data_IF_100037006550
#
_entry.id   IF_100037006550
#
_cell.length_a   1.000
_cell.length_b   1.000
_cell.length_c   1.000
_cell.angle_alpha   90.00
_cell.angle_beta   90.00
_cell.angle_gamma   90.00
#
_symmetry.space_group_name_H-M   'P 1'
#
loop_
_entity.id
_entity.type
_entity.pdbx_description
1 polymer ?
#
# COMPACT_ATOMS: atom_id res chain seq x y z
N UNK A 1 8.15 13.19 10.22
CA UNK A 1 8.61 12.25 11.58
C UNK A 1 6.52 12.06 11.63
N UNK A 2 6.92 10.53 12.08
CA UNK A 2 5.43 9.30 11.87
C UNK A 2 4.19 9.89 12.47
N UNK A 3 4.68 11.24 14.04
CA UNK A 3 3.61 11.97 14.66
C UNK A 3 3.07 13.23 14.04
N UNK A 4 3.98 13.53 12.84
CA UNK A 4 3.39 14.98 12.44
C UNK A 4 2.67 14.35 11.25
N UNK A 5 2.61 13.23 10.42
CA UNK A 5 1.83 12.56 9.08
C UNK A 5 0.21 12.23 10.20
N UNK A 6 0.63 11.66 11.65
CA UNK A 6 -0.61 11.18 12.46
C UNK A 6 -1.72 12.72 12.53
N UNK A 7 -1.03 13.80 13.01
CA UNK A 7 -1.63 14.98 13.08
C UNK A 7 -2.17 15.65 11.80
N UNK A 8 -1.19 15.43 10.48
CA UNK A 8 -2.05 16.38 9.20
C UNK A 8 -2.92 15.07 9.02
N UNK A 9 -2.78 13.45 8.97
CA UNK A 9 -4.37 13.01 8.24
C UNK A 9 -5.44 12.39 9.29
N UNK A 10 -5.29 12.70 10.49
CA UNK A 10 -6.60 13.20 11.54
C UNK A 10 -7.41 14.61 11.15
N UNK A 11 -6.30 15.52 10.68
CA UNK A 11 -7.11 17.10 10.79
C UNK A 11 -7.50 17.07 9.70
N UNK A 12 -6.65 16.60 8.12
CA UNK A 12 -7.25 16.86 6.94
C UNK A 12 -8.22 15.85 6.40
N UNK A 13 -8.38 14.38 7.50
CA UNK A 13 -9.01 13.44 6.59
C UNK A 13 -8.46 13.08 6.00
N UNK A 14 -7.27 12.68 5.57
CA UNK A 14 -6.64 12.43 4.37
C UNK A 14 -6.69 10.41 4.32
N UNK A 15 -7.09 9.94 3.57
CA UNK A 15 -7.63 8.07 4.17
C UNK A 15 -5.95 7.51 3.71
N UNK A 16 -5.12 7.78 3.01
CA UNK A 16 -4.19 7.60 2.25
C UNK A 16 -2.86 8.06 2.66
N UNK A 17 -1.60 7.62 2.81
CA UNK A 17 -0.27 7.95 2.86
C UNK A 17 0.35 7.43 1.86
N UNK A 18 1.04 7.93 0.40
CA UNK A 18 1.62 7.10 -0.51
C UNK A 18 3.03 6.30 0.40
N UNK A 19 3.23 5.46 0.13
CA UNK A 19 4.65 4.56 -0.07
C UNK A 19 5.18 3.97 -0.70
N UNK A 20 6.73 4.13 -1.11
CA UNK A 20 7.43 4.05 -2.01
C UNK A 20 8.41 2.96 -2.06
N UNK A 21 8.62 1.69 -2.71
CA UNK A 21 9.02 0.20 -2.55
C UNK A 21 10.84 0.89 -3.33
N UNK A 22 10.63 1.60 -4.46
CA UNK A 22 11.98 1.77 -5.06
C UNK A 22 12.39 2.47 -3.97
N UNK A 23 11.92 3.01 -3.34
CA UNK A 23 13.14 3.89 -1.82
C UNK A 23 13.93 3.14 -1.20
N UNK A 24 13.61 2.18 -0.97
CA UNK A 24 14.55 1.06 0.06
C UNK A 24 15.95 0.97 -0.91
N UNK A 25 16.81 0.79 -0.06
CA UNK A 25 18.45 0.88 -0.91
C UNK A 25 19.15 -0.51 -0.69
N UNK A 26 18.49 -1.66 -0.08
CA UNK A 26 18.50 -2.97 0.45
C UNK A 26 17.59 -3.70 0.88
N UNK A 27 17.65 -5.40 0.38
CA UNK A 27 16.30 -6.01 0.70
C UNK A 27 15.98 -6.33 2.15
N UNK A 28 17.29 -5.85 3.26
CA UNK A 28 16.47 -5.60 4.73
C UNK A 28 15.54 -4.68 4.55
N UNK A 29 15.98 -3.35 4.32
CA UNK A 29 15.40 -1.97 3.99
C UNK A 29 13.51 -2.61 3.32
N UNK A 30 13.81 -3.24 2.46
CA UNK A 30 12.28 -3.76 1.57
C UNK A 30 11.31 -4.66 2.72
N UNK A 31 12.35 -5.31 2.92
CA UNK A 31 11.66 -6.40 3.72
C UNK A 31 11.39 -5.48 5.74
N UNK A 32 11.54 -4.32 5.61
CA UNK A 32 11.03 -3.73 6.91
C UNK A 32 9.87 -2.92 6.41
N UNK A 33 9.91 -2.35 5.21
CA UNK A 33 8.89 -1.69 4.79
C UNK A 33 7.27 -2.84 4.39
N UNK A 34 7.88 -3.89 3.79
CA UNK A 34 6.96 -4.29 3.63
C UNK A 34 6.13 -5.35 4.64
N UNK A 35 7.01 -5.66 5.77
CA UNK A 35 6.54 -5.80 7.05
C UNK A 35 5.83 -4.86 7.74
N UNK A 36 6.05 -3.34 7.48
CA UNK A 36 5.54 -2.92 8.66
C UNK A 36 4.27 -2.39 7.34
N UNK A 37 3.54 -2.49 6.54
CA UNK A 37 2.80 -2.23 5.43
C UNK A 37 2.07 -3.40 5.30
N UNK A 38 2.69 -4.85 6.36
CA UNK A 38 1.99 -5.80 6.06
C UNK A 38 0.87 -5.72 7.11
N UNK A 39 0.14 -7.11 7.53
CA UNK A 39 -0.87 -7.52 8.16
C UNK A 39 -0.34 -7.61 10.00
N UNK A 40 -1.53 -7.93 10.68
CA UNK A 40 -1.20 -8.49 11.95
C UNK A 40 0.02 -9.69 12.07
N UNK A 41 0.83 -9.72 12.95
CA UNK A 41 1.63 -10.89 12.66
C UNK A 41 0.22 -11.93 12.88
N UNK A 42 0.92 -13.25 12.34
CA UNK A 42 -0.13 -14.81 12.42
C UNK A 42 -0.19 -15.12 14.26
N UNK A 43 -1.27 -15.45 14.59
CA UNK A 43 -1.25 -15.19 16.03
C UNK A 43 -1.53 -14.36 17.19
N UNK A 44 -1.49 -13.18 16.71
CA UNK A 44 -2.05 -11.89 17.01
C UNK A 44 -3.32 -11.74 17.63
N UNK A 45 -3.47 -11.54 19.06
CA UNK A 45 -4.64 -11.38 20.03
C UNK A 45 -5.53 -10.18 19.44
N UNK A 46 -6.68 -11.03 18.88
CA UNK A 46 -7.33 -9.39 18.02
C UNK A 46 -8.38 -8.98 19.04
N UNK A 47 -8.77 -7.71 18.60
CA UNK A 47 -10.21 -7.36 19.27
C UNK A 47 -11.43 -7.70 19.63
N UNK A 48 -11.42 -8.68 19.64
CA UNK A 48 -12.89 -10.06 19.93
C UNK A 48 -12.41 -9.91 20.93
N UNK A 49 -10.87 -10.44 21.75
CA UNK A 49 -10.16 -11.00 23.16
C UNK A 49 -11.06 -9.71 24.11
N UNK A 50 -11.18 -8.19 23.26
CA UNK A 50 -11.58 -6.88 24.11
C UNK A 50 -12.50 -6.71 24.12
N UNK A 51 -13.56 -7.63 22.63
CA UNK A 51 -15.16 -7.46 22.80
C UNK A 51 -15.73 -8.01 23.98
N UNK A 52 -16.61 -6.89 24.79
CA UNK A 52 -17.89 -7.26 25.90
C UNK A 52 -19.45 -7.00 25.04
N UNK A 53 -19.75 -8.45 25.78
CA UNK A 53 -21.43 -8.00 25.70
C UNK A 53 -21.85 -6.74 26.49
N UNK A 54 -22.59 -6.19 26.21
CA UNK A 54 -23.40 -4.77 26.84
C UNK A 54 -24.70 -5.11 26.24
N UNK A 55 -25.61 -3.87 26.75
CA UNK A 55 -26.68 -3.43 26.13
C UNK A 55 -27.18 -2.34 25.25
N UNK A 56 -27.20 -2.04 24.11
CA UNK A 56 -27.67 -1.26 24.10
C UNK A 56 -28.99 -0.76 23.48
N UNK A 57 -29.77 0.46 23.22
CA UNK A 57 -30.40 0.70 22.47
C UNK A 57 -31.25 1.13 21.25
N UNK A 58 -32.21 0.27 20.78
CA UNK A 58 -32.43 -0.41 19.71
C UNK A 58 -32.71 1.14 19.05
N UNK A 59 -32.19 0.73 17.53
CA UNK A 59 -32.15 2.44 16.80
C UNK A 59 -33.36 3.23 16.82
N UNK A 60 -34.79 2.86 17.12
CA UNK A 60 -35.76 3.01 17.48
C UNK A 60 -36.07 4.02 18.70
N UNK A 61 -35.19 3.53 19.66
CA UNK A 61 -35.04 3.99 21.17
C UNK A 61 -36.00 3.36 22.24
N UNK A 62 -36.91 2.64 21.96
CA UNK A 62 -37.48 1.99 22.86
C UNK A 62 -37.22 0.32 23.58
N UNK A 63 -36.23 -0.30 23.36
CA UNK A 63 -35.66 -1.24 24.06
C UNK A 63 -34.84 -1.72 23.57
N UNK A 64 -33.81 -2.08 24.48
CA UNK A 64 -32.84 -2.72 25.16
C UNK A 64 -32.63 -3.77 24.13
N UNK A 65 -31.20 -3.95 23.74
CA UNK A 65 -30.56 -4.83 22.62
C UNK A 65 -29.61 -5.08 23.06
N UNK A 66 -29.64 -6.83 23.05
CA UNK A 66 -28.07 -7.37 23.64
C UNK A 66 -26.96 -6.71 22.23
N UNK A 67 -25.79 -6.50 22.72
CA UNK A 67 -24.85 -5.80 21.47
C UNK A 67 -23.32 -6.31 22.19
N UNK A 68 -22.61 -6.33 21.10
CA UNK A 68 -21.24 -6.01 20.94
C UNK A 68 -20.52 -5.27 21.56
N UNK A 69 -19.41 -4.87 22.00
CA UNK A 69 -19.23 -3.24 22.23
C UNK A 69 -17.90 -3.49 22.20
N UNK A 70 -17.13 -2.92 21.28
CA UNK A 70 -15.88 -3.09 20.65
C UNK A 70 -14.93 -1.76 20.90
N UNK A 71 -13.71 -1.52 21.65
CA UNK A 71 -13.33 -0.55 21.57
C UNK A 71 -12.36 0.17 20.43
N UNK A 72 -12.35 1.05 19.74
CA UNK A 72 -12.04 1.46 18.95
C UNK A 72 -10.52 2.01 19.11
N UNK A 73 -9.32 1.76 18.87
CA UNK A 73 -8.08 2.00 19.39
C UNK A 73 -7.49 2.62 17.59
N UNK A 74 -6.85 3.53 18.44
CA UNK A 74 -5.61 4.64 17.06
C UNK A 74 -4.91 3.36 16.67
N UNK A 75 -5.28 3.41 14.70
CA UNK A 75 -4.49 2.88 13.93
C UNK A 75 -3.61 3.72 13.63
N UNK A 76 -2.77 2.79 12.83
CA UNK A 76 -1.39 3.79 11.92
C UNK A 76 -2.59 4.06 10.61
N UNK A 77 -1.59 5.26 9.87
CA UNK A 77 -3.00 5.74 8.56
C UNK A 77 -2.04 4.70 7.88
N UNK A 78 -3.50 4.21 6.61
CA UNK A 78 -3.28 3.49 5.65
C UNK A 78 -2.49 3.79 4.87
N UNK A 79 -1.94 3.02 4.39
CA UNK A 79 -1.09 3.10 3.44
C UNK A 79 -1.03 2.99 1.94
N UNK A 80 -0.75 3.36 0.95
CA UNK A 80 -1.02 3.39 -0.30
C UNK A 80 0.44 3.05 -0.98
N UNK A 81 0.36 1.83 -1.14
CA UNK A 81 2.45 1.18 -1.37
C UNK A 81 2.77 1.19 -2.73
N UNK A 82 3.34 2.01 -3.27
CA UNK A 82 3.69 1.94 -4.51
C UNK A 82 5.11 1.23 -5.06
N UNK A 83 5.21 -0.08 -6.02
CA UNK A 83 6.04 -0.46 -6.70
C UNK A 83 7.45 0.40 -6.91
N UNK A 84 6.73 1.08 -8.12
CA UNK A 84 7.65 2.52 -8.40
C UNK A 84 6.23 3.78 -8.42
N UNK A 85 6.84 5.06 -7.75
CA UNK A 85 6.19 6.16 -8.60
C UNK A 85 6.82 6.53 -10.23
N UNK A 86 6.21 7.40 -10.72
CA UNK A 86 6.77 8.43 -12.06
C UNK A 86 7.84 9.00 -11.32
N UNK A 87 8.30 9.73 -10.61
CA UNK A 87 9.43 10.43 -9.98
C UNK A 87 10.84 8.92 -9.59
N UNK A 88 10.49 7.67 -9.53
CA UNK A 88 11.29 6.79 -9.07
C UNK A 88 12.34 6.45 -10.75
N UNK A 89 13.44 6.56 -10.47
CA UNK A 89 14.12 5.74 -11.04
C UNK A 89 13.95 3.81 -11.24
N UNK A 90 13.75 3.98 -12.31
CA UNK A 90 12.99 2.07 -12.92
C UNK A 90 14.21 1.30 -12.29
N UNK A 91 13.47 0.10 -12.27
CA UNK A 91 14.18 -1.77 -11.47
C UNK A 91 15.51 -1.65 -12.09
N UNK A 92 15.43 -1.16 -13.73
CA UNK A 92 16.54 -1.25 -14.79
C UNK A 92 17.68 -0.28 -14.12
N UNK A 93 17.34 0.74 -13.40
CA UNK A 93 18.56 2.01 -13.33
C UNK A 93 18.70 1.81 -12.08
N UNK A 94 18.47 1.79 -11.19
CA UNK A 94 18.47 1.26 -9.63
C UNK A 94 19.18 0.31 -9.66
N UNK A 95 19.32 -1.20 -9.56
CA UNK A 95 19.06 -2.14 -9.53
C UNK A 95 18.72 -2.92 -10.70
N UNK A 96 17.91 -4.39 -10.88
CA UNK A 96 18.36 -5.26 -12.07
C UNK A 96 16.96 -4.75 -12.72
N UNK A 97 16.27 -5.36 -14.17
CA UNK A 97 15.44 -5.48 -14.47
C UNK A 97 14.37 -6.68 -14.25
N UNK A 98 14.96 -7.74 -13.62
CA UNK A 98 14.23 -8.85 -13.16
C UNK A 98 13.77 -9.04 -11.98
N UNK A 99 13.91 -7.44 -10.94
CA UNK A 99 13.99 -7.11 -9.96
C UNK A 99 12.32 -6.63 -9.82
N UNK A 100 11.42 -6.21 -11.01
CA UNK A 100 10.41 -5.54 -11.48
C UNK A 100 9.52 -6.46 -10.69
N UNK A 101 9.53 -7.96 -11.54
CA UNK A 101 8.78 -9.26 -10.73
C UNK A 101 8.49 -9.46 -9.41
N UNK A 102 9.97 -9.45 -8.61
CA UNK A 102 10.23 -9.90 -7.04
C UNK A 102 9.19 -8.87 -5.92
N UNK A 103 10.09 -7.29 -6.36
CA UNK A 103 9.58 -6.31 -6.06
C UNK A 103 8.01 -5.80 -5.97
N UNK A 104 7.02 -5.98 -7.20
CA UNK A 104 5.85 -6.35 -7.79
C UNK A 104 5.46 -6.88 -6.60
N UNK A 105 5.62 -8.26 -6.55
CA UNK A 105 5.02 -9.52 -5.46
C UNK A 105 5.28 -9.18 -4.61
N UNK A 106 6.19 -8.63 -3.60
CA UNK A 106 6.01 -8.20 -1.93
C UNK A 106 5.28 -7.06 -2.35
N UNK A 107 5.12 -5.91 -3.07
CA UNK A 107 4.71 -5.05 -2.59
C UNK A 107 2.65 -5.36 -3.15
N UNK A 108 2.13 -6.37 -3.74
CA UNK A 108 1.30 -6.91 -3.77
C UNK A 108 0.96 -7.56 -2.93
N UNK A 109 1.83 -8.66 -1.92
CA UNK A 109 1.21 -9.27 -0.97
C UNK A 109 1.18 -8.24 0.30
N UNK A 110 1.56 -7.36 0.38
CA UNK A 110 0.98 -6.12 1.67
C UNK A 110 -0.43 -6.03 1.69
N UNK A 111 -0.47 -6.36 2.76
CA UNK A 111 -1.67 -5.91 3.29
C UNK A 111 -2.44 -4.11 3.22
N UNK A 112 -2.44 -3.52 2.19
CA UNK A 112 -2.71 -1.75 2.11
C UNK A 112 -2.88 -2.23 0.71
N UNK A 113 -3.21 -0.36 -0.11
CA UNK A 113 -3.61 -0.43 -1.30
C UNK A 113 -2.12 -0.10 -1.76
N UNK A 114 -2.37 -0.88 -3.38
CA UNK A 114 -0.99 -0.81 -4.04
C UNK A 114 -1.08 0.02 -5.25
N UNK A 115 -0.47 0.25 -6.07
CA UNK A 115 -0.17 0.68 -7.30
C UNK A 115 1.18 1.04 -8.38
N UNK A 116 1.35 1.17 -8.87
CA UNK A 116 2.27 1.34 -9.70
C UNK A 116 1.91 2.15 -11.29
N UNK A 117 3.60 2.65 -11.15
CA UNK A 117 3.34 3.75 -13.19
C UNK A 117 3.22 2.89 -14.11
N UNK A 118 2.83 3.42 -14.99
CA UNK A 118 2.60 2.85 -16.34
C UNK A 118 4.07 2.82 -17.04
N UNK A 119 4.91 1.23 -17.19
CA UNK A 119 6.27 0.88 -17.59
C UNK A 119 6.73 0.41 -16.86
N UNK A 120 6.49 0.75 -15.70
CA UNK A 120 7.08 -0.58 -14.48
C UNK A 120 6.92 -2.28 -14.79
N UNK A 121 5.41 -2.27 -15.68
CA UNK A 121 5.13 -3.73 -15.96
C UNK A 121 5.67 -4.01 -16.99
N UNK A 122 5.51 -2.82 -18.34
CA UNK A 122 6.19 -3.12 -19.10
C UNK A 122 7.59 -3.36 -18.94
N UNK A 123 8.42 -2.99 -18.22
CA UNK A 123 10.41 -3.13 -17.56
C UNK A 123 10.73 -1.94 -18.68
N UNK A 124 9.95 -0.72 -18.49
CA UNK A 124 10.72 0.25 -18.99
C UNK A 124 12.61 0.39 -18.63
N UNK A 125 13.20 0.41 -19.72
CA UNK A 125 14.72 0.99 -19.01
C UNK A 125 14.90 2.00 -18.95
N UNK A 126 14.49 3.08 -18.72
CA UNK A 126 14.31 4.35 -18.23
C UNK A 126 13.32 5.04 -17.37
N UNK A 127 13.66 5.62 -16.63
CA UNK A 127 12.50 6.75 -16.01
C UNK A 127 11.76 7.50 -17.20
N UNK A 128 10.67 8.12 -17.36
CA UNK A 128 10.30 8.85 -18.23
C UNK A 128 10.52 10.12 -17.44
N UNK A 129 10.54 11.05 -18.99
CA UNK A 129 11.45 13.13 -18.38
C UNK A 129 10.13 13.14 -18.86
N UNK A 130 9.51 13.90 -17.36
CA UNK A 130 8.12 14.94 -16.90
C UNK A 130 7.80 15.37 -18.55
N UNK A 131 9.27 16.40 -18.11
CA UNK A 131 9.77 17.63 -19.38
C UNK A 131 9.62 17.15 -21.09
N UNK A 132 10.29 16.55 -21.16
CA UNK A 132 11.10 16.49 -22.31
C UNK A 132 10.62 15.10 -23.38
N UNK A 133 9.66 13.92 -22.69
CA UNK A 133 9.52 13.01 -23.23
C UNK A 133 8.05 12.99 -24.17
N UNK A 134 7.80 13.33 -25.40
CA UNK A 134 6.76 13.36 -26.13
C UNK A 134 6.70 11.92 -26.77
N UNK A 135 6.81 10.70 -26.51
CA UNK A 135 6.72 10.03 -27.36
C UNK A 135 5.38 9.03 -26.47
N UNK A 136 4.49 8.76 -27.29
CA UNK A 136 2.97 7.72 -26.61
C UNK A 136 3.93 6.62 -26.14
N UNK A 137 2.86 6.07 -25.04
CA UNK A 137 3.01 4.71 -24.65
C UNK A 137 2.18 3.41 -25.90
N UNK A 138 3.22 2.77 -26.10
CA UNK A 138 3.26 1.69 -26.98
C UNK A 138 1.64 0.63 -26.87
N UNK A 139 1.36 0.91 -27.91
CA UNK A 139 0.21 -0.25 -28.12
C UNK A 139 0.62 -1.40 -28.55
N UNK A 140 0.17 -2.56 -27.62
CA UNK A 140 0.07 -3.64 -27.53
C UNK A 140 -1.02 -4.72 -28.11
N UNK A 141 -0.58 -5.73 -29.20
CA UNK A 141 -1.51 -6.30 -29.65
C UNK A 141 -2.41 -7.40 -28.93
N UNK A 142 -1.50 -7.55 -27.53
CA UNK A 142 -1.58 -8.47 -25.96
C UNK A 142 -0.91 -8.18 -25.15
N UNK A 143 -1.77 -7.17 -24.28
CA UNK A 143 -0.87 -6.21 -23.11
C UNK A 143 -0.07 -7.42 -22.21
N UNK A 144 -1.22 -8.52 -21.93
CA UNK A 144 -0.90 -9.18 -20.70
C UNK A 144 0.59 -10.21 -21.19
N UNK A 145 1.19 -10.32 -21.65
CA UNK A 145 2.48 -11.19 -22.61
C UNK A 145 3.73 -10.56 -22.53
N UNK A 146 3.70 -9.24 -21.47
CA UNK A 146 4.51 -8.14 -21.82
C UNK A 146 5.18 -8.10 -20.29
N UNK A 147 6.38 -8.14 -20.17
CA UNK A 147 7.03 -7.98 -18.80
C UNK A 147 6.13 -8.79 -17.88
N UNK A 148 5.61 -8.32 -16.66
CA UNK A 148 5.14 -8.51 -15.37
C UNK A 148 3.63 -8.42 -15.40
N UNK A 149 2.64 -8.43 -17.20
CA UNK A 149 1.62 -8.34 -17.13
C UNK A 149 0.55 -9.52 -17.06
N UNK A 150 1.17 -10.33 -16.60
CA UNK A 150 0.14 -12.03 -16.50
C UNK A 150 0.51 -12.16 -15.04
#
# INVERSE_FOLDING_TARGET
SEEMDIKFVSRIGINSLIREAMQAWDSRELSRLAHRHGAKPIGSMDTECITNISTCKSPNGKLDVPCLVTPVFGSKPHALFMDCTHDNETPHQKRIAEDTLSNGALVAMSACAVGSVKGYDEVYPKIIDLVNETRPYSIYKKPLDIGIGR
#
